data_IF_170052817397
#
_entry.id   IF_170052817397
#
_cell.length_a   1.000
_cell.length_b   1.000
_cell.length_c   1.000
_cell.angle_alpha   90.00
_cell.angle_beta   90.00
_cell.angle_gamma   90.00
#
_symmetry.space_group_name_H-M   'P 1'
#
loop_
_entity.id
_entity.type
_entity.pdbx_description
1 polymer ?
#
# COMPACT_ATOMS: atom_id res chain seq x y z
N UNK A 1 -12.76 -57.08 9.26
CA UNK A 1 -11.78 -55.87 9.58
C UNK A 1 -12.71 -54.36 9.36
N UNK A 2 -12.75 -53.53 10.60
CA UNK A 2 -13.43 -52.41 11.11
C UNK A 2 -12.42 -51.19 10.59
N UNK A 3 -11.88 -50.52 9.10
CA UNK A 3 -11.29 -49.56 9.39
C UNK A 3 -11.64 -48.21 10.22
N UNK A 4 -10.76 -47.85 10.85
CA UNK A 4 -10.90 -46.17 11.70
C UNK A 4 -10.97 -45.43 10.06
N UNK A 5 -12.22 -44.46 10.07
CA UNK A 5 -12.29 -43.40 9.21
C UNK A 5 -11.63 -42.68 10.18
N UNK A 6 -10.54 -41.98 9.60
CA UNK A 6 -9.68 -40.89 10.15
C UNK A 6 -10.45 -39.51 9.75
N UNK A 7 -10.56 -38.83 10.26
CA UNK A 7 -11.43 -37.25 10.42
C UNK A 7 -10.33 -36.73 9.78
N UNK A 8 -10.89 -35.90 8.65
CA UNK A 8 -9.33 -34.91 8.09
C UNK A 8 -9.53 -34.00 8.73
N UNK A 9 -8.05 -33.53 9.10
CA UNK A 9 -7.27 -32.74 9.77
C UNK A 9 -7.66 -31.60 9.56
N UNK A 10 -8.29 -30.24 10.20
CA UNK A 10 -8.18 -28.91 9.85
C UNK A 10 -7.00 -28.56 9.22
N UNK A 11 -6.55 -27.84 7.59
CA UNK A 11 -5.72 -27.36 7.64
C UNK A 11 -5.27 -26.08 9.34
N UNK A 12 -3.93 -26.12 9.37
CA UNK A 12 -3.84 -25.13 10.51
C UNK A 12 -3.79 -23.51 10.12
N UNK A 13 -3.61 -23.52 9.16
CA UNK A 13 -3.68 -21.93 7.99
C UNK A 13 -4.71 -22.09 7.16
N UNK A 14 -5.57 -20.84 7.56
CA UNK A 14 -7.13 -20.36 6.81
C UNK A 14 -6.11 -19.36 5.94
N UNK A 15 -6.49 -18.62 4.97
CA UNK A 15 -6.53 -18.35 4.01
C UNK A 15 -6.28 -16.95 4.10
N UNK A 16 -7.25 -16.09 5.07
CA UNK A 16 -7.60 -15.11 5.77
C UNK A 16 -6.39 -14.92 6.80
N UNK A 17 -6.27 -15.94 7.51
CA UNK A 17 -4.92 -16.24 8.68
C UNK A 17 -3.68 -15.72 7.76
N UNK A 18 -3.90 -16.40 7.05
CA UNK A 18 -2.26 -16.56 6.03
C UNK A 18 -1.91 -14.67 5.58
N UNK A 19 -3.19 -14.41 4.90
CA UNK A 19 -2.79 -12.62 4.68
C UNK A 19 -2.83 -11.64 5.93
N UNK A 20 -3.30 -11.88 7.05
CA UNK A 20 -3.72 -10.84 8.13
C UNK A 20 -2.52 -11.19 8.64
N UNK A 21 -2.38 -12.54 9.39
CA UNK A 21 -1.43 -12.80 10.91
C UNK A 21 0.10 -12.46 10.82
N UNK A 22 0.88 -12.06 11.31
CA UNK A 22 2.09 -10.92 11.00
C UNK A 22 3.24 -12.02 11.43
N UNK A 23 2.99 -13.38 11.95
CA UNK A 23 3.13 -14.83 12.35
C UNK A 23 3.07 -15.73 11.11
N UNK A 24 2.40 -15.27 10.21
CA UNK A 24 1.68 -16.31 8.84
C UNK A 24 3.24 -16.88 8.18
N UNK A 25 3.17 -17.90 7.64
CA UNK A 25 4.86 -18.64 6.99
C UNK A 25 5.00 -17.47 5.55
N UNK A 26 3.67 -16.76 5.19
CA UNK A 26 4.16 -16.05 4.31
C UNK A 26 4.73 -14.65 4.47
N UNK A 27 4.62 -14.15 5.53
CA UNK A 27 6.10 -12.72 6.15
C UNK A 27 7.31 -13.41 6.02
N UNK A 28 7.51 -14.69 6.37
CA UNK A 28 9.02 -14.76 6.09
C UNK A 28 9.02 -15.39 4.90
N UNK A 29 8.33 -15.96 3.69
CA UNK A 29 8.44 -16.58 2.17
C UNK A 29 9.26 -15.36 1.41
N UNK A 30 9.63 -16.08 0.41
CA UNK A 30 9.57 -15.08 -0.24
C UNK A 30 9.06 -14.79 -2.19
N UNK A 31 8.02 -13.77 -1.05
CA UNK A 31 6.34 -13.92 -2.49
C UNK A 31 6.59 -13.76 -3.95
N UNK A 32 8.09 -13.04 -4.42
CA UNK A 32 8.14 -12.84 -5.86
C UNK A 32 8.55 -14.08 -6.50
N UNK A 33 8.91 -15.00 -5.65
CA UNK A 33 9.12 -17.09 -6.34
C UNK A 33 8.38 -17.57 -5.86
N UNK A 34 7.29 -16.95 -5.06
CA UNK A 34 6.42 -18.18 -5.04
C UNK A 34 5.01 -17.31 -6.16
N UNK A 35 4.99 -16.42 -6.70
CA UNK A 35 3.84 -15.68 -7.40
C UNK A 35 4.27 -15.79 -8.94
N UNK A 36 6.05 -15.99 -9.38
CA UNK A 36 6.35 -16.47 -10.63
C UNK A 36 6.63 -18.01 -10.41
N UNK A 37 6.14 -18.91 -10.13
CA UNK A 37 6.02 -19.93 -9.89
C UNK A 37 4.65 -20.55 -10.74
N UNK A 38 5.22 -20.81 -12.07
CA UNK A 38 3.87 -21.14 -13.37
C UNK A 38 2.65 -22.30 -12.30
N UNK A 39 3.13 -23.08 -11.59
CA UNK A 39 2.47 -23.88 -10.92
C UNK A 39 1.51 -22.72 -10.12
N UNK A 40 1.90 -21.62 -9.58
CA UNK A 40 0.68 -20.95 -9.16
C UNK A 40 -0.41 -20.46 -10.28
N UNK A 41 0.44 -19.89 -11.30
CA UNK A 41 -0.96 -19.57 -12.71
C UNK A 41 -2.05 -20.83 -13.19
N UNK A 42 -1.53 -22.05 -13.01
CA UNK A 42 -1.46 -22.94 -13.70
C UNK A 42 -3.19 -23.62 -12.44
N UNK A 43 -2.87 -23.35 -11.23
CA UNK A 43 -4.17 -23.55 -10.50
C UNK A 43 -5.20 -22.53 -10.01
N UNK A 44 -4.98 -21.43 -11.11
CA UNK A 44 -6.15 -20.14 -11.02
C UNK A 44 -6.96 -20.92 -12.33
N UNK A 45 -8.98 -20.46 -11.70
CA UNK A 45 -9.69 -20.45 -12.95
C UNK A 45 -9.59 -19.22 -13.85
N UNK A 46 -10.00 -19.28 -14.98
CA UNK A 46 -10.19 -18.39 -16.15
C UNK A 46 -10.65 -17.54 -15.50
N UNK A 47 -11.45 -17.52 -14.66
CA UNK A 47 -12.02 -15.97 -14.10
C UNK A 47 -11.27 -15.33 -13.09
N UNK A 48 -10.72 -15.76 -12.19
CA UNK A 48 -9.39 -15.40 -11.18
C UNK A 48 -8.50 -15.31 -12.07
N UNK A 49 -7.93 -15.62 -12.92
CA UNK A 49 -6.96 -15.15 -14.02
C UNK A 49 -7.20 -13.61 -14.93
N UNK A 50 -8.56 -13.71 -15.37
CA UNK A 50 -9.26 -12.34 -15.79
C UNK A 50 -8.77 -11.18 -14.94
N UNK A 51 -9.31 -11.55 -13.38
CA UNK A 51 -9.82 -10.57 -12.66
C UNK A 51 -8.26 -10.12 -12.05
N UNK A 52 -7.05 -10.76 -12.12
CA UNK A 52 -5.66 -11.01 -11.79
C UNK A 52 -4.82 -9.67 -13.04
N UNK A 53 -5.47 -9.96 -14.06
CA UNK A 53 -5.27 -9.44 -15.03
C UNK A 53 -5.66 -8.34 -15.53
N UNK A 54 -6.80 -7.99 -14.80
CA UNK A 54 -7.44 -6.41 -14.78
C UNK A 54 -6.70 -5.47 -13.58
N UNK A 55 -6.01 -6.44 -13.05
CA UNK A 55 -5.46 -5.48 -11.85
C UNK A 55 -3.85 -4.74 -12.19
N UNK A 56 -3.50 -5.52 -13.31
CA UNK A 56 -2.56 -4.78 -13.64
C UNK A 56 -2.45 -3.57 -14.23
N UNK A 57 -1.56 -2.45 -13.87
CA UNK A 57 -1.79 -0.94 -14.38
C UNK A 57 -1.79 -0.95 -16.27
N UNK A 58 -0.50 -1.99 -16.45
CA UNK A 58 0.00 -2.08 -17.78
C UNK A 58 -0.11 -3.09 -18.49
N UNK A 59 -0.74 -2.88 -19.61
CA UNK A 59 -0.49 -4.44 -20.59
C UNK A 59 1.08 -4.84 -21.39
N UNK A 60 1.74 -4.07 -20.74
CA UNK A 60 3.28 -4.64 -21.17
C UNK A 60 3.76 -5.73 -20.61
N UNK A 61 3.24 -5.98 -19.36
CA UNK A 61 3.50 -7.16 -18.47
C UNK A 61 2.69 -8.26 -19.03
N UNK A 62 2.11 -8.32 -20.22
CA UNK A 62 0.77 -9.49 -20.56
C UNK A 62 1.09 -9.92 -21.60
N UNK A 63 1.23 -11.46 -21.62
CA UNK A 63 1.85 -12.25 -22.90
C UNK A 63 0.72 -12.07 -23.66
N UNK A 64 0.57 -12.29 -25.57
CA UNK A 64 -1.10 -12.38 -25.45
C UNK A 64 -2.14 -11.74 -25.09
N UNK A 65 -2.23 -10.47 -25.39
CA UNK A 65 -3.41 -9.85 -24.63
C UNK A 65 -4.20 -10.26 -25.50
N UNK A 66 -5.93 -10.12 -25.15
CA UNK A 66 -7.26 -10.31 -25.42
C UNK A 66 -7.46 -11.77 -26.07
N UNK A 67 -6.81 -12.68 -25.40
CA UNK A 67 -6.42 -14.53 -25.73
C UNK A 67 -7.07 -15.09 -24.59
N UNK A 68 -7.67 -16.43 -24.89
CA UNK A 68 -7.82 -17.48 -23.57
C UNK A 68 -6.74 -17.91 -22.91
N UNK A 69 -5.77 -17.44 -23.72
CA UNK A 69 -4.29 -17.87 -23.11
C UNK A 69 -3.46 -16.39 -22.59
N UNK A 70 -4.11 -15.59 -22.15
CA UNK A 70 -3.36 -14.68 -21.96
C UNK A 70 -2.52 -14.71 -20.01
N UNK A 71 -1.42 -14.66 -20.48
CA UNK A 71 -0.45 -15.12 -19.04
C UNK A 71 0.36 -13.45 -18.71
N UNK A 72 0.73 -13.59 -17.33
CA UNK A 72 1.65 -12.56 -17.28
C UNK A 72 2.87 -12.82 -17.60
N UNK A 73 3.90 -12.29 -18.49
CA UNK A 73 4.88 -12.50 -18.79
C UNK A 73 6.32 -12.09 -17.21
N UNK A 74 6.28 -13.08 -16.88
CA UNK A 74 6.86 -13.63 -15.59
C UNK A 74 8.04 -13.55 -15.65
N UNK A 75 9.18 -13.19 -16.93
CA UNK A 75 10.59 -12.57 -17.18
C UNK A 75 10.64 -10.95 -16.81
N UNK A 76 9.50 -10.58 -17.65
CA UNK A 76 9.38 -9.16 -17.40
C UNK A 76 8.98 -8.68 -16.25
N UNK A 77 8.23 -9.36 -15.70
CA UNK A 77 7.92 -8.54 -14.30
C UNK A 77 8.63 -9.08 -13.26
N UNK A 78 9.70 -10.06 -13.46
CA UNK A 78 10.72 -10.65 -12.17
C UNK A 78 12.08 -9.32 -12.70
N UNK A 79 11.85 -8.46 -13.38
CA UNK A 79 12.86 -8.09 -13.60
C UNK A 79 12.33 -6.14 -13.48
N UNK A 80 11.30 -6.07 -13.27
CA UNK A 80 10.54 -4.66 -12.86
C UNK A 80 10.72 -4.30 -11.31
N UNK A 81 11.22 -3.05 -11.20
CA UNK A 81 11.85 -2.67 -9.48
C UNK A 81 10.28 -2.46 -8.39
N UNK A 82 9.17 -2.18 -9.49
CA UNK A 82 7.77 -1.63 -8.61
C UNK A 82 7.36 -3.01 -8.16
N UNK A 83 7.66 -4.49 -8.82
CA UNK A 83 6.82 -5.07 -8.26
C UNK A 83 8.11 -5.90 -7.51
N UNK A 84 8.99 -5.81 -7.55
CA UNK A 84 9.65 -6.52 -5.96
C UNK A 84 9.69 -5.61 -5.15
N UNK A 85 9.75 -4.21 -5.02
CA UNK A 85 9.28 -3.26 -4.07
C UNK A 85 8.13 -3.78 -3.18
N UNK A 86 6.91 -3.90 -4.02
CA UNK A 86 5.74 -4.36 -3.83
C UNK A 86 5.72 -5.68 -2.92
N UNK A 87 6.41 -6.62 -3.56
CA UNK A 87 6.64 -7.90 -2.43
C UNK A 87 7.06 -7.38 -1.30
N UNK A 88 8.37 -6.73 -1.38
CA UNK A 88 9.28 -6.71 0.01
C UNK A 88 8.17 -5.84 1.04
N UNK A 89 7.44 -4.04 0.48
CA UNK A 89 6.67 -4.04 1.05
C UNK A 89 5.83 -4.25 1.83
N UNK A 90 5.24 -5.22 1.12
CA UNK A 90 3.57 -5.99 1.70
C UNK A 90 4.49 -7.30 2.50
N UNK A 91 5.13 -7.92 2.06
CA UNK A 91 6.19 -8.70 3.09
C UNK A 91 6.75 -8.04 5.20
N UNK A 92 6.82 -6.60 4.34
CA UNK A 92 7.69 -6.34 5.78
C UNK A 92 6.34 -5.78 6.54
N UNK A 93 5.14 -5.48 5.46
CA UNK A 93 3.48 -4.70 6.02
C UNK A 93 2.84 -5.66 7.28
N UNK A 94 3.27 -6.90 6.21
CA UNK A 94 2.49 -8.12 7.27
C UNK A 94 3.14 -8.16 8.55
N UNK A 95 4.85 -8.67 8.36
CA UNK A 95 5.14 -8.83 9.42
C UNK A 95 5.10 -8.07 10.77
N UNK A 96 5.39 -6.51 10.13
CA UNK A 96 4.59 -6.06 11.06
C UNK A 96 3.45 -5.41 11.63
N UNK A 97 2.26 -6.16 10.92
CA UNK A 97 0.73 -6.47 11.54
C UNK A 97 -0.15 -5.04 11.23
N UNK A 98 0.48 -4.43 9.52
CA UNK A 98 0.04 -3.59 8.87
C UNK A 98 -1.58 -3.98 8.54
N UNK A 99 -1.75 -5.18 8.74
CA UNK A 99 -2.84 -6.00 7.76
C UNK A 99 -4.33 -6.66 8.89
N UNK A 100 -4.04 -5.92 9.65
CA UNK A 100 -4.75 -5.86 11.06
C UNK A 100 -6.13 -5.38 11.10
N UNK A 101 -7.55 -5.69 10.88
CA UNK A 101 -8.26 -4.27 10.34
C UNK A 101 -8.54 -3.14 11.50
N UNK A 102 -7.78 -3.45 12.56
CA UNK A 102 -7.83 -2.16 13.59
C UNK A 102 -6.64 -1.10 12.99
N UNK A 103 -5.69 -1.69 12.57
CA UNK A 103 -4.61 -0.75 11.92
C UNK A 103 -5.22 -0.84 10.60
N UNK A 104 -6.32 -1.06 9.36
CA UNK A 104 -6.83 -0.72 8.78
C UNK A 104 -7.75 0.32 9.14
N UNK A 105 -8.74 0.23 9.75
CA UNK A 105 -9.21 1.09 10.34
C UNK A 105 -8.95 2.87 10.20
N UNK A 106 -7.95 2.38 11.52
CA UNK A 106 -7.02 3.62 11.78
C UNK A 106 -6.55 4.22 10.45
N UNK A 107 -6.04 3.31 9.51
CA UNK A 107 -5.51 4.38 8.18
C UNK A 107 -6.30 4.75 7.38
N UNK A 108 -7.56 4.05 7.49
CA UNK A 108 -8.57 4.82 6.62
C UNK A 108 -9.27 5.95 7.45
N UNK A 109 -9.45 5.98 8.51
CA UNK A 109 -9.78 7.40 9.26
C UNK A 109 -8.73 8.68 9.17
N UNK A 110 -7.35 8.18 8.97
CA UNK A 110 -6.79 9.15 8.56
C UNK A 110 -6.52 9.43 7.08
N UNK A 111 -6.50 9.03 6.84
CA UNK A 111 -7.00 9.56 4.92
C UNK A 111 -8.01 10.00 5.02
N UNK A 112 -8.94 9.96 5.82
CA UNK A 112 -10.42 10.71 5.78
C UNK A 112 -10.01 12.00 6.65
N UNK A 113 -9.22 12.15 7.50
CA UNK A 113 -9.04 13.35 7.98
C UNK A 113 -7.90 14.47 7.63
N UNK A 114 -7.04 14.12 6.49
CA UNK A 114 -6.28 14.36 5.53
C UNK A 114 -7.18 14.80 4.94
N UNK A 115 -8.51 14.30 3.82
CA UNK A 115 -8.94 14.27 3.03
C UNK A 115 -10.05 15.41 2.87
N UNK A 116 -10.60 15.51 4.35
CA UNK A 116 -11.66 16.89 4.84
C UNK A 116 -10.46 17.67 5.14
N UNK A 117 -9.32 17.86 4.99
CA UNK A 117 -8.38 19.04 5.13
C UNK A 117 -8.01 19.46 6.63
N UNK A 118 -8.14 18.75 7.66
CA UNK A 118 -8.13 18.87 9.13
C UNK A 118 -6.76 19.29 9.57
N UNK A 119 -5.88 19.16 8.48
CA UNK A 119 -4.23 19.56 8.46
C UNK A 119 -3.54 20.51 7.77
N UNK A 120 -4.71 21.59 6.90
CA UNK A 120 -4.70 22.35 5.88
C UNK A 120 -4.55 23.36 6.69
N UNK A 121 -4.63 23.77 7.99
CA UNK A 121 -4.42 24.84 8.49
C UNK A 121 -3.59 25.04 9.52
N UNK A 122 -2.51 24.04 9.73
CA UNK A 122 -2.05 23.59 10.35
C UNK A 122 -0.85 23.42 9.12
N UNK A 123 0.06 22.87 8.22
CA UNK A 123 0.54 22.91 7.14
C UNK A 123 0.15 25.15 6.40
N UNK A 124 -0.47 25.65 6.35
CA UNK A 124 -0.35 27.12 6.13
C UNK A 124 -0.18 27.55 7.59
N UNK A 125 -0.25 27.60 8.55
CA UNK A 125 0.88 28.04 9.52
C UNK A 125 2.44 27.72 10.07
N UNK A 126 2.39 26.42 9.58
CA UNK A 126 3.90 26.00 9.80
C UNK A 126 4.70 26.45 8.15
N UNK A 127 4.40 26.74 7.28
CA UNK A 127 4.95 27.60 5.91
C UNK A 127 4.89 29.08 6.11
N UNK A 128 4.23 29.77 6.47
CA UNK A 128 4.54 30.99 7.26
C UNK A 128 5.46 30.95 8.10
N UNK A 129 5.48 30.32 8.89
CA UNK A 129 6.36 30.15 10.12
C UNK A 129 7.78 29.85 9.86
N UNK A 130 8.02 29.13 9.18
CA UNK A 130 9.15 28.31 8.35
C UNK A 130 9.87 29.22 7.62
N UNK A 131 9.29 29.61 6.24
CA UNK A 131 9.58 30.63 4.96
C UNK A 131 9.04 31.48 5.13
N UNK A 132 8.16 32.11 5.95
CA UNK A 132 8.09 33.64 5.95
C UNK A 132 6.99 34.29 4.97
N UNK A 133 6.37 33.03 4.38
CA UNK A 133 5.46 32.82 2.83
C UNK A 133 4.02 33.12 3.06
N UNK A 134 3.29 34.26 3.20
CA UNK A 134 1.46 34.01 3.04
C UNK A 134 1.12 33.43 1.72
N UNK A 135 0.60 31.92 1.63
CA UNK A 135 -0.02 31.38 0.87
C UNK A 135 -1.40 32.47 -0.07
N UNK A 136 -1.20 32.98 -1.18
CA UNK A 136 -1.71 33.83 -1.97
C UNK A 136 -3.41 33.04 -1.59
N UNK A 137 -4.64 34.10 -1.34
CA UNK A 137 -6.02 33.50 -0.86
C UNK A 137 -6.08 32.69 -2.34
N UNK A 138 -6.05 32.56 -3.11
CA UNK A 138 -6.50 31.83 -4.42
C UNK A 138 -6.19 30.54 -4.23
N UNK A 139 -4.64 30.35 -3.59
CA UNK A 139 -4.17 29.03 -3.57
C UNK A 139 -4.83 28.09 -1.76
N UNK A 140 -5.12 29.33 -1.16
CA UNK A 140 -6.14 29.12 0.11
C UNK A 140 -7.64 28.33 0.32
N UNK A 141 -7.88 28.23 -1.48
CA UNK A 141 -8.88 28.14 -1.57
C UNK A 141 -9.08 26.25 -1.64
N UNK A 142 -9.36 25.64 -0.44
CA UNK A 142 -9.65 24.22 -0.21
C UNK A 142 -10.25 23.81 -0.98
N UNK A 143 -9.74 22.67 -1.01
CA UNK A 143 -10.80 21.60 -1.94
C UNK A 143 -12.02 21.66 -1.46
N UNK A 144 -13.31 21.91 -1.73
CA UNK A 144 -14.29 22.37 -1.41
C UNK A 144 -14.85 20.84 -1.70
N UNK A 145 -15.42 20.54 -0.71
CA UNK A 145 -16.20 19.00 -0.66
C UNK A 145 -16.89 18.86 -1.98
N UNK A 146 -17.46 19.35 -3.12
CA UNK A 146 -18.19 19.40 -4.01
C UNK A 146 -17.25 19.39 -5.11
N UNK A 147 -15.69 19.62 -4.83
CA UNK A 147 -14.30 19.16 -5.87
C UNK A 147 -14.15 17.68 -5.47
N UNK A 148 -14.13 17.56 -4.68
CA UNK A 148 -13.90 15.97 -3.78
C UNK A 148 -14.71 14.57 -4.10
N UNK A 149 -15.75 15.29 -4.29
CA UNK A 149 -17.12 14.27 -4.71
C UNK A 149 -16.87 13.59 -6.55
N UNK A 150 -16.00 13.37 -6.98
CA UNK A 150 -15.79 13.21 -8.03
C UNK A 150 -16.84 11.59 -8.11
N UNK A 151 -17.77 11.16 -8.57
CA UNK A 151 -18.82 9.74 -8.43
C UNK A 151 -17.73 9.14 -9.43
N UNK A 152 -17.31 8.16 -8.29
CA UNK A 152 -16.61 6.69 -8.71
C UNK A 152 -17.35 6.35 -10.09
N UNK A 153 -17.01 7.07 -11.22
CA UNK A 153 -17.26 6.10 -12.48
C UNK A 153 -15.62 5.29 -13.03
N UNK A 154 -16.02 4.04 -12.90
CA UNK A 154 -14.98 3.10 -12.94
C UNK A 154 -15.08 3.46 -15.08
N UNK A 155 -14.42 3.91 -15.80
CA UNK A 155 -13.95 4.06 -16.99
C UNK A 155 -12.39 5.30 -17.04
N UNK A 156 -11.44 4.13 -17.40
CA UNK A 156 -10.11 3.61 -18.75
C UNK A 156 -9.54 5.13 -19.26
N UNK A 157 -8.20 4.55 -18.81
CA UNK A 157 -6.92 4.96 -19.97
C UNK A 157 -6.29 6.52 -19.26
N UNK A 158 -5.46 6.64 -19.53
CA UNK A 158 -3.89 5.80 -20.23
C UNK A 158 -2.38 6.37 -18.72
N UNK A 159 -1.65 5.38 -18.78
CA UNK A 159 -0.26 5.65 -18.91
C UNK A 159 0.34 6.97 -19.10
N UNK A 160 0.93 7.58 -18.29
CA UNK A 160 2.12 8.51 -18.08
C UNK A 160 3.55 8.56 -17.43
N UNK A 161 4.65 7.68 -18.41
CA UNK A 161 5.87 8.13 -18.19
C UNK A 161 6.28 9.38 -17.45
N UNK A 162 7.33 9.22 -16.31
CA UNK A 162 7.53 10.72 -15.62
C UNK A 162 8.63 10.67 -14.98
N UNK A 163 9.50 9.89 -14.51
CA UNK A 163 10.85 10.29 -14.38
C UNK A 163 11.07 11.37 -12.97
N UNK A 164 11.53 10.69 -11.98
CA UNK A 164 13.20 11.48 -11.28
C UNK A 164 12.84 12.47 -10.00
N UNK A 165 12.66 12.17 -9.19
CA UNK A 165 13.60 12.77 -7.75
C UNK A 165 14.36 12.25 -6.85
N UNK A 166 15.76 11.92 -6.69
CA UNK A 166 16.40 11.89 -5.91
C UNK A 166 16.65 12.81 -5.08
N UNK A 167 16.58 12.14 -3.84
CA UNK A 167 16.80 13.21 -2.59
C UNK A 167 17.06 13.04 -1.25
N UNK A 168 18.10 12.67 -0.66
CA UNK A 168 18.43 11.83 0.79
C UNK A 168 18.35 12.75 1.81
N UNK A 169 18.06 13.34 3.09
CA UNK A 169 18.63 14.11 3.80
C UNK A 169 18.23 13.46 5.29
N UNK A 170 19.78 13.38 5.89
CA UNK A 170 19.78 12.94 7.21
C UNK A 170 18.90 13.58 8.64
N UNK A 171 18.16 12.84 9.23
CA UNK A 171 17.19 13.19 10.19
C UNK A 171 18.33 13.49 11.29
N UNK A 172 19.05 14.20 12.15
CA UNK A 172 19.67 14.74 13.34
C UNK A 172 18.78 14.40 14.34
N UNK A 173 19.09 13.78 15.32
CA UNK A 173 18.57 13.39 16.77
C UNK A 173 18.81 14.97 17.46
N UNK A 174 18.07 15.70 18.00
CA UNK A 174 18.31 16.98 18.74
C UNK A 174 17.09 16.17 19.78
N UNK A 175 18.02 16.03 20.94
CA UNK A 175 17.11 15.96 22.46
C UNK A 175 17.25 17.45 23.17
N UNK A 176 15.83 17.82 23.48
CA UNK A 176 15.57 19.44 24.19
C UNK A 176 15.39 18.75 25.61
N UNK A 177 17.13 19.58 26.14
CA UNK A 177 17.02 19.76 27.43
C UNK A 177 15.93 20.46 28.05
N UNK A 178 15.16 20.68 29.00
CA UNK A 178 14.16 21.82 29.34
C UNK A 178 14.68 22.10 30.37
N UNK A 179 15.39 23.23 30.66
CA UNK A 179 15.54 23.72 31.75
C UNK A 179 15.07 24.91 31.91
N UNK A 180 14.14 24.66 33.20
CA UNK A 180 13.18 25.42 33.17
C UNK A 180 13.69 27.00 34.46
N UNK A 181 13.30 28.46 34.19
CA UNK A 181 13.67 29.43 34.86
C UNK A 181 13.07 29.36 36.02
N UNK A 182 14.07 29.58 36.60
CA UNK A 182 13.44 30.34 38.61
C UNK A 182 12.39 31.32 38.59
N UNK A 183 11.43 30.94 39.53
CA UNK A 183 10.62 31.73 40.78
C UNK A 183 10.94 32.11 41.73
N UNK A 184 11.52 33.79 41.76
CA UNK A 184 11.59 33.83 43.05
C UNK A 184 10.67 34.76 44.39
N UNK A 185 10.80 33.75 45.33
CA UNK A 185 9.94 34.03 46.38
C UNK A 185 10.67 34.73 47.32
N UNK A 186 9.82 35.78 47.96
CA UNK A 186 10.18 36.95 48.63
C UNK A 186 11.17 36.07 49.84
#
# INVERSE_FOLDING_TARGET
MTGKKQSPRKPKWDAERILTDPKSPLARANLRTILSHPMAWSVLDAEEKAEILSLFPDKEHILDPDTDDARPDLRSLLNDDSFRYDCAAYTTNLALGRHDPEWLASAWGAQERRRIGDFDEFLIGKLRDDWGVELPDEMKLFRTPAQSAVPDEREGVPATNGSGCLGGGAAGEMRMDLEMPEDKVS
#
